data_IF_236277225929
#
_entry.id   IF_236277225929
#
_cell.length_a   1.000
_cell.length_b   1.000
_cell.length_c   1.000
_cell.angle_alpha   90.00
_cell.angle_beta   90.00
_cell.angle_gamma   90.00
#
_symmetry.space_group_name_H-M   'P 1'
#
loop_
_entity.id
_entity.type
_entity.pdbx_description
1 polymer ?
#
# COMPACT_ATOMS: atom_id res chain seq x y z
N UNK A 1 24.96 -8.02 -5.33
CA UNK A 1 23.81 -7.60 -4.39
C UNK A 1 23.90 -8.54 -2.72
N UNK A 2 24.90 -7.68 -2.50
CA UNK A 2 25.20 -8.77 -1.34
C UNK A 2 25.23 -8.67 0.15
N UNK A 3 23.73 -8.18 0.56
CA UNK A 3 23.41 -8.33 1.58
C UNK A 3 21.85 -9.28 1.74
N UNK A 4 22.08 -10.24 2.64
CA UNK A 4 20.92 -11.17 3.04
C UNK A 4 19.92 -10.38 3.41
N UNK A 5 19.13 -9.95 2.64
CA UNK A 5 17.80 -8.98 3.60
C UNK A 5 17.26 -8.98 3.76
N UNK A 6 16.15 -10.59 3.38
CA UNK A 6 15.24 -11.84 3.77
C UNK A 6 16.19 -12.62 5.00
N UNK A 7 17.40 -12.55 5.32
CA UNK A 7 18.09 -13.01 6.58
C UNK A 7 17.90 -12.65 7.61
N UNK A 8 17.37 -10.93 7.86
CA UNK A 8 17.04 -10.45 8.54
C UNK A 8 15.91 -10.27 9.27
N UNK A 9 14.72 -10.77 8.31
CA UNK A 9 13.48 -11.66 9.22
C UNK A 9 13.29 -12.93 9.58
N UNK A 10 14.46 -13.93 9.33
CA UNK A 10 13.98 -14.95 9.80
C UNK A 10 14.74 -14.91 11.46
N UNK A 11 13.26 -14.95 12.10
CA UNK A 11 13.42 -15.42 13.39
C UNK A 11 14.11 -16.88 14.01
N UNK A 12 13.94 -17.08 15.15
CA UNK A 12 13.87 -18.33 16.10
C UNK A 12 12.46 -19.07 16.01
N UNK A 13 11.20 -18.21 15.52
CA UNK A 13 10.02 -18.76 15.35
C UNK A 13 9.72 -18.81 13.69
N UNK A 14 10.30 -18.35 13.22
CA UNK A 14 9.80 -18.79 11.64
C UNK A 14 10.56 -17.34 11.24
N UNK A 15 9.60 -17.13 10.13
CA UNK A 15 9.77 -15.89 8.78
C UNK A 15 8.98 -14.85 9.38
N UNK A 16 9.20 -13.77 9.62
CA UNK A 16 8.85 -12.57 10.21
C UNK A 16 8.03 -12.00 8.64
N UNK A 17 6.97 -11.98 8.62
CA UNK A 17 6.29 -11.08 7.30
C UNK A 17 6.11 -9.64 7.30
N UNK A 18 5.37 -9.85 8.63
CA UNK A 18 4.64 -8.72 9.66
C UNK A 18 6.18 -7.05 9.17
N UNK A 19 7.22 -8.08 10.22
CA UNK A 19 8.32 -6.73 9.94
C UNK A 19 8.64 -6.51 8.64
N UNK A 20 8.83 -7.49 7.73
CA UNK A 20 9.16 -7.03 6.38
C UNK A 20 8.02 -6.11 5.83
N UNK A 21 7.04 -6.39 6.14
CA UNK A 21 5.78 -5.39 5.13
C UNK A 21 5.94 -4.13 6.09
N UNK A 22 6.32 -4.21 7.35
CA UNK A 22 6.22 -2.75 8.05
C UNK A 22 7.45 -2.17 7.28
N UNK A 23 8.81 -2.79 7.11
CA UNK A 23 9.91 -2.24 6.56
C UNK A 23 10.07 -1.63 5.30
N UNK A 24 9.39 -2.06 4.46
CA UNK A 24 9.17 -1.79 2.97
C UNK A 24 8.02 -0.91 2.71
N UNK A 25 7.22 -1.07 3.58
CA UNK A 25 5.78 -0.11 3.12
C UNK A 25 5.03 0.75 4.53
N UNK A 26 5.31 0.09 5.53
CA UNK A 26 4.47 1.12 6.13
C UNK A 26 5.03 1.75 7.06
N UNK A 27 6.52 1.88 7.14
CA UNK A 27 7.37 2.58 8.10
C UNK A 27 7.48 3.92 7.07
N UNK A 28 7.61 4.00 5.59
CA UNK A 28 7.37 4.94 5.09
C UNK A 28 6.37 6.13 5.19
N UNK A 29 5.31 4.89 4.83
CA UNK A 29 3.95 5.73 5.02
C UNK A 29 3.86 6.51 6.27
N UNK A 30 4.08 5.72 7.48
CA UNK A 30 3.91 6.68 8.84
C UNK A 30 5.00 7.46 8.61
N UNK A 31 6.06 7.39 8.54
CA UNK A 31 7.06 9.04 8.49
C UNK A 31 6.21 10.16 7.96
N UNK A 32 5.90 9.81 6.64
CA UNK A 32 5.37 11.03 5.70
C UNK A 32 3.43 11.50 6.81
N UNK A 33 3.18 10.57 7.54
CA UNK A 33 1.89 11.13 7.84
C UNK A 33 2.14 11.69 9.03
N UNK A 34 3.49 11.24 9.56
CA UNK A 34 3.80 11.48 11.37
C UNK A 34 4.10 13.31 10.69
N UNK A 35 4.86 13.23 9.70
CA UNK A 35 5.02 14.47 9.18
C UNK A 35 4.30 15.69 8.39
N UNK A 36 2.93 14.95 8.36
CA UNK A 36 1.86 15.74 7.78
C UNK A 36 1.86 15.61 6.41
N UNK A 37 2.68 14.70 5.70
CA UNK A 37 2.61 14.87 4.36
C UNK A 37 1.53 13.48 3.78
N UNK A 38 0.29 14.18 4.06
CA UNK A 38 -0.59 13.02 3.93
C UNK A 38 -0.73 12.63 2.33
N UNK A 39 -0.68 13.29 1.87
CA UNK A 39 -0.94 13.31 0.48
C UNK A 39 -0.26 12.37 -0.27
N UNK A 40 1.35 12.19 0.27
CA UNK A 40 1.92 11.76 0.23
C UNK A 40 2.40 9.87 0.34
N UNK A 41 1.73 10.31 1.62
CA UNK A 41 1.63 8.74 2.51
C UNK A 41 0.19 8.28 1.88
N UNK A 42 -0.45 8.64 1.72
CA UNK A 42 -1.27 7.97 0.79
C UNK A 42 -1.06 7.30 -0.49
N UNK A 43 -0.43 8.47 -1.36
CA UNK A 43 0.08 7.68 -2.32
C UNK A 43 0.71 6.46 -2.28
N UNK A 44 2.20 6.48 -1.39
CA UNK A 44 3.02 5.43 -0.76
C UNK A 44 1.75 3.98 -0.44
N UNK A 45 1.16 4.55 0.29
CA UNK A 45 0.20 3.21 1.03
C UNK A 45 -0.47 2.32 -0.59
N UNK A 46 -0.81 3.44 -1.37
CA UNK A 46 -1.51 2.60 -2.45
C UNK A 46 -0.36 2.27 -3.37
N UNK A 47 0.92 2.60 -3.42
CA UNK A 47 1.64 1.40 -4.20
C UNK A 47 1.84 0.57 -3.77
N UNK A 48 1.74 0.75 -2.02
CA UNK A 48 1.96 -1.30 -0.93
C UNK A 48 1.09 -1.36 -1.68
N UNK A 49 -0.58 -1.31 -1.74
CA UNK A 49 -1.28 -2.31 -2.20
C UNK A 49 -1.16 -2.71 -3.69
N UNK A 50 -0.60 -2.05 -4.40
CA UNK A 50 -0.56 -2.51 -5.98
C UNK A 50 0.57 -3.78 -5.49
N UNK A 51 1.92 -3.74 -5.21
CA UNK A 51 3.27 -4.32 -5.10
C UNK A 51 2.56 -5.65 -4.27
N UNK A 52 1.83 -5.33 -2.76
CA UNK A 52 1.28 -6.87 -2.38
C UNK A 52 0.24 -7.68 -3.07
N UNK A 53 -0.54 -7.12 -3.80
CA UNK A 53 -1.26 -7.48 -5.00
C UNK A 53 -0.19 -8.25 -6.07
N UNK A 54 0.58 -7.82 -6.52
CA UNK A 54 1.32 -8.04 -7.21
C UNK A 54 2.08 -9.56 -6.92
N UNK A 55 2.61 -9.57 -5.69
CA UNK A 55 3.06 -10.77 -4.75
C UNK A 55 2.28 -11.80 -4.79
N UNK A 56 0.89 -11.60 -4.59
CA UNK A 56 -0.29 -12.15 -4.18
C UNK A 56 -1.05 -13.33 -5.43
N UNK A 57 -1.41 -12.22 -6.90
CA UNK A 57 -1.77 -12.28 -7.85
C UNK A 57 -0.69 -12.60 -8.90
N UNK A 58 0.48 -12.50 -8.75
CA UNK A 58 1.64 -12.69 -9.76
C UNK A 58 1.41 -13.25 -11.55
N UNK A 59 0.38 -14.09 -11.62
CA UNK A 59 -0.32 -14.41 -13.13
C UNK A 59 -0.74 -13.75 -13.77
N UNK A 60 -0.14 -13.15 -14.87
CA UNK A 60 -1.19 -12.14 -15.56
C UNK A 60 -2.76 -12.59 -16.08
N UNK A 61 -3.71 -12.42 -15.05
CA UNK A 61 -5.47 -12.30 -15.08
C UNK A 61 -5.75 -11.26 -16.08
N UNK A 62 -7.08 -11.75 -16.72
CA UNK A 62 -7.63 -10.23 -17.14
C UNK A 62 -8.14 -9.15 -16.00
N UNK A 63 -8.12 -10.13 -14.97
CA UNK A 63 -8.60 -9.17 -13.78
C UNK A 63 -7.59 -8.26 -12.99
N UNK A 64 -8.33 -7.06 -12.16
CA UNK A 64 -7.36 -6.48 -11.74
C UNK A 64 -6.84 -6.56 -10.40
N UNK A 65 -5.70 -7.04 -10.26
CA UNK A 65 -5.32 -7.44 -9.26
C UNK A 65 -5.78 -6.21 -7.68
N UNK A 66 -5.25 -5.32 -8.08
CA UNK A 66 -5.61 -4.65 -6.74
C UNK A 66 -6.81 -4.21 -6.52
N UNK A 67 -7.74 -4.86 -6.98
CA UNK A 67 -9.38 -4.61 -6.66
C UNK A 67 -9.45 -6.00 -5.66
N UNK A 68 -8.97 -7.26 -6.59
CA UNK A 68 -9.13 -8.57 -6.45
C UNK A 68 -8.54 -8.57 -4.96
N UNK A 69 -7.30 -7.73 -4.51
CA UNK A 69 -6.56 -8.36 -3.75
C UNK A 69 -7.69 -7.41 -1.86
N UNK A 70 -7.87 -6.26 -2.56
CA UNK A 70 -8.71 -5.76 -1.43
C UNK A 70 -10.03 -6.11 -1.52
N UNK A 71 -10.74 -6.81 -2.25
CA UNK A 71 -11.97 -7.60 -1.84
C UNK A 71 -11.80 -8.76 -0.89
N UNK A 72 -10.59 -9.26 -1.10
CA UNK A 72 -10.17 -10.60 -1.14
C UNK A 72 -9.88 -10.14 0.56
N UNK A 73 -9.34 -9.26 1.29
CA UNK A 73 -8.45 -8.95 2.37
C UNK A 73 -8.85 -7.75 2.85
N UNK A 74 -9.23 -7.30 2.70
CA UNK A 74 -9.50 -6.23 3.29
C UNK A 74 -11.33 -5.59 3.70
N UNK A 75 -11.84 -5.07 4.32
CA UNK A 75 -13.09 -4.69 4.79
C UNK A 75 -12.81 -3.12 4.50
N UNK A 76 -13.75 -2.89 3.49
CA UNK A 76 -13.86 -1.32 3.19
C UNK A 76 -14.89 -0.93 3.67
N UNK A 77 -16.04 -1.64 3.72
CA UNK A 77 -17.65 -1.18 4.32
C UNK A 77 -17.30 -0.07 5.57
N UNK A 78 -16.64 0.19 6.78
CA UNK A 78 -16.35 1.23 7.41
C UNK A 78 -15.94 2.52 7.00
N UNK A 79 -15.49 2.52 5.80
CA UNK A 79 -14.97 3.82 5.01
C UNK A 79 -16.00 4.33 4.19
N UNK A 80 -17.19 3.41 4.17
CA UNK A 80 -18.01 4.40 3.09
C UNK A 80 -17.53 4.15 1.41
N UNK A 81 -16.54 3.54 1.33
CA UNK A 81 -15.86 3.11 -0.38
C UNK A 81 -15.55 1.97 -0.79
N UNK A 82 -15.68 1.80 -2.20
CA UNK A 82 -15.27 0.52 -2.73
C UNK A 82 -13.65 0.07 -2.80
N UNK A 83 -13.46 -1.30 -3.54
CA UNK A 83 -11.75 -0.98 -4.28
C UNK A 83 -11.68 -0.95 -5.24
N UNK A 84 -12.79 -0.77 -6.11
CA UNK A 84 -13.11 0.06 -7.25
C UNK A 84 -13.18 1.57 -7.45
N UNK A 85 -13.70 2.43 -6.59
CA UNK A 85 -13.44 3.33 -6.34
C UNK A 85 -12.01 3.75 -5.50
N UNK A 86 -11.40 3.34 -5.05
CA UNK A 86 -10.37 3.09 -4.61
C UNK A 86 -8.99 2.72 -5.57
N UNK A 87 -9.14 2.01 -6.40
CA UNK A 87 -8.72 2.02 -7.95
C UNK A 87 -8.23 3.06 -8.77
N UNK A 88 -9.67 3.69 -9.18
CA UNK A 88 -10.15 4.87 -9.71
C UNK A 88 -9.44 6.07 -8.98
N UNK A 89 -9.10 6.51 -7.81
CA UNK A 89 -8.60 7.59 -6.69
C UNK A 89 -7.33 7.06 -6.89
N UNK A 90 -6.65 5.78 -6.50
CA UNK A 90 -4.98 5.41 -6.95
C UNK A 90 -4.91 5.89 -8.74
N UNK A 91 -5.69 5.99 -9.63
CA UNK A 91 -5.20 6.53 -10.96
C UNK A 91 -4.87 7.66 -10.82
N UNK A 92 -5.14 8.47 -10.46
CA UNK A 92 -6.04 9.54 -10.66
C UNK A 92 -4.31 10.67 -9.96
N UNK A 93 -4.53 10.04 -8.62
CA UNK A 93 -3.47 10.55 -7.78
C UNK A 93 -2.05 10.47 -7.79
N UNK A 94 -1.60 8.94 -8.01
CA UNK A 94 0.12 8.39 -8.19
C UNK A 94 0.14 9.12 -10.17
N UNK A 95 -0.95 9.34 -10.89
CA UNK A 95 -0.66 9.59 -12.63
C UNK A 95 -0.49 11.23 -12.74
N UNK A 96 -1.21 11.53 -11.89
CA UNK A 96 -1.69 13.21 -12.38
C UNK A 96 -1.76 13.94 -10.90
N UNK A 97 -1.74 13.74 -9.59
CA UNK A 97 -1.42 13.44 -8.11
C UNK A 97 -3.04 14.59 -8.35
N UNK A 98 -3.92 14.26 -9.07
CA UNK A 98 -5.70 15.09 -8.71
C UNK A 98 -7.01 13.81 -8.29
N UNK A 99 -8.01 14.46 -8.29
CA UNK A 99 -9.12 13.55 -7.91
C UNK A 99 -9.74 12.97 -9.19
N UNK A 100 -9.58 13.41 -10.25
CA UNK A 100 -9.98 13.20 -11.59
C UNK A 100 -9.56 11.74 -12.75
N UNK A 101 -10.47 11.05 -12.08
CA UNK A 101 -10.13 9.59 -13.33
C UNK A 101 -10.72 9.85 -14.41
N UNK A 102 -10.71 9.14 -15.89
CA UNK A 102 -11.52 9.02 -16.55
C UNK A 102 -12.98 8.58 -16.42
N UNK A 103 -13.00 7.68 -15.63
CA UNK A 103 -14.48 7.27 -14.90
C UNK A 103 -15.18 8.11 -14.00
N UNK A 104 -14.19 8.84 -13.24
CA UNK A 104 -14.92 10.02 -12.61
C UNK A 104 -15.57 10.80 -13.36
N UNK A 105 -14.50 11.50 -14.49
CA UNK A 105 -15.00 12.49 -15.26
C UNK A 105 -16.03 12.20 -15.80
N UNK A 106 -16.79 10.77 -16.56
CA UNK A 106 -17.46 10.01 -17.60
C UNK A 106 -18.52 9.63 -16.20
N UNK A 107 -18.73 10.26 -14.86
CA UNK A 107 -19.57 10.16 -13.76
C UNK A 107 -19.65 7.78 -13.67
N UNK A 108 -18.66 7.52 -14.05
CA UNK A 108 -18.65 6.12 -13.89
C UNK A 108 -18.51 5.71 -12.41
N UNK A 109 -17.79 6.18 -11.87
CA UNK A 109 -17.05 5.80 -10.43
C UNK A 109 -17.10 7.52 -9.62
N UNK A 110 -17.36 7.44 -8.49
CA UNK A 110 -17.69 8.47 -7.51
C UNK A 110 -15.73 8.79 -7.41
N UNK A 111 -15.94 10.36 -7.45
CA UNK A 111 -14.84 11.14 -6.85
C UNK A 111 -14.56 10.61 -5.41
N UNK A 112 -12.91 10.35 -5.15
CA UNK A 112 -12.39 10.51 -3.80
C UNK A 112 -11.85 11.14 -3.06
N UNK A 113 -12.07 11.65 -1.82
CA UNK A 113 -11.57 12.49 -0.65
C UNK A 113 -11.16 12.19 0.42
N UNK A 114 -10.10 12.51 0.81
CA UNK A 114 -9.56 11.70 2.27
C UNK A 114 -9.86 13.17 2.85
N UNK A 115 -10.41 12.55 4.16
CA UNK A 115 -9.70 13.90 5.61
C UNK A 115 -9.16 12.81 6.43
N UNK A 116 -8.92 13.56 7.67
CA UNK A 116 -8.27 13.42 8.68
C UNK A 116 -8.99 13.50 9.87
N UNK A 117 -9.24 12.91 11.40
CA UNK A 117 -9.94 13.05 12.36
C UNK A 117 -11.00 12.93 12.38
N UNK A 118 -11.99 13.59 13.29
CA UNK A 118 -13.33 13.57 12.82
C UNK A 118 -14.28 14.37 12.55
N UNK A 119 -15.18 14.49 11.17
CA UNK A 119 -15.69 15.37 10.63
C UNK A 119 -16.42 15.88 11.93
N UNK A 120 -17.14 17.42 11.82
CA UNK A 120 -17.69 17.83 12.94
C UNK A 120 -18.96 17.58 12.58
N UNK A 121 -20.58 17.64 12.55
CA UNK A 121 -21.69 17.24 12.60
C UNK A 121 -22.73 18.56 11.88
N UNK A 122 -21.69 19.86 12.15
CA UNK A 122 -22.24 20.54 11.02
C UNK A 122 -21.35 20.60 9.97
N UNK A 123 -20.92 20.41 9.47
CA UNK A 123 -20.10 19.64 7.68
C UNK A 123 -20.95 18.87 7.08
N UNK A 124 -21.71 19.74 6.21
CA UNK A 124 -22.27 19.38 4.90
C UNK A 124 -21.57 18.47 3.94
N UNK A 125 -21.36 17.39 3.30
CA UNK A 125 -20.93 16.63 2.46
C UNK A 125 -21.54 16.07 1.37
N UNK A 126 -21.43 16.40 0.29
CA UNK A 126 -21.72 16.48 -0.87
C UNK A 126 -21.73 14.95 -1.39
N UNK A 127 -22.19 13.82 -0.96
CA UNK A 127 -22.06 12.38 -0.96
C UNK A 127 -22.67 11.53 -2.59
N UNK A 128 -23.44 12.64 -3.32
CA UNK A 128 -23.83 12.45 -4.75
C UNK A 128 -22.97 11.92 -5.45
N UNK A 129 -21.90 12.94 -5.46
CA UNK A 129 -20.88 12.26 -6.46
C UNK A 129 -19.41 12.23 -6.10
N UNK A 130 -19.30 12.24 -4.36
CA UNK A 130 -18.05 12.27 -3.91
C UNK A 130 -18.32 11.07 -2.54
N UNK A 131 -17.06 10.37 -3.05
CA UNK A 131 -17.34 9.42 -1.88
C UNK A 131 -16.08 10.10 -0.90
N UNK A 132 -16.38 10.45 0.70
CA UNK A 132 -15.29 11.16 1.49
C UNK A 132 -14.81 9.43 2.35
N UNK A 133 -13.34 9.97 3.24
CA UNK A 133 -13.26 8.68 3.79
C UNK A 133 -11.82 9.14 4.49
N UNK A 134 -11.88 8.41 6.10
CA UNK A 134 -10.86 8.83 6.30
C UNK A 134 -9.76 8.36 6.50
N UNK A 135 -8.28 9.05 6.07
CA UNK A 135 -7.39 8.32 5.58
C UNK A 135 -6.27 7.37 6.65
N UNK A 136 -6.60 7.66 8.02
CA UNK A 136 -6.08 7.26 9.04
C UNK A 136 -6.62 5.32 9.39
N UNK A 137 -8.41 5.83 9.19
CA UNK A 137 -9.09 4.58 8.80
C UNK A 137 -8.46 3.54 7.69
N UNK A 138 -8.17 3.90 6.90
CA UNK A 138 -7.65 3.63 5.75
C UNK A 138 -6.29 2.73 5.98
N UNK A 139 -5.76 3.51 6.19
CA UNK A 139 -4.28 3.14 6.92
C UNK A 139 -4.28 1.52 7.79
N UNK A 140 -5.23 1.79 8.66
CA UNK A 140 -5.56 0.91 9.90
C UNK A 140 -6.41 -0.38 8.91
N UNK A 141 -7.38 -0.62 8.27
CA UNK A 141 -7.72 -1.32 7.55
C UNK A 141 -7.18 -2.43 6.34
N UNK A 142 -5.59 -1.52 5.85
CA UNK A 142 -5.13 -2.29 5.16
C UNK A 142 -3.80 -2.83 5.80
N UNK A 143 -3.72 -2.30 7.03
CA UNK A 143 -2.37 -3.26 7.68
C UNK A 143 -3.41 -4.32 8.20
N UNK A 144 -4.47 -4.47 8.46
CA UNK A 144 -5.43 -5.45 9.06
C UNK A 144 -5.71 -6.70 7.84
N UNK A 145 -5.88 -5.77 6.78
CA UNK A 145 -5.96 -6.80 5.34
C UNK A 145 -4.35 -7.41 5.23
N UNK A 146 -3.60 -7.02 5.47
CA UNK A 146 -2.06 -7.50 5.43
C UNK A 146 -2.12 -8.55 6.77
N UNK A 147 -2.48 -8.33 7.46
CA UNK A 147 -2.18 -9.57 9.00
C UNK A 147 -3.06 -10.80 8.12
N UNK A 148 -4.34 -10.34 7.47
CA UNK A 148 -5.28 -11.85 7.00
C UNK A 148 -4.75 -12.48 5.95
N UNK A 149 -3.76 -11.58 5.19
CA UNK A 149 -3.23 -12.37 4.02
C UNK A 149 -2.01 -13.15 4.47
N UNK A 150 -1.51 -12.61 5.71
CA UNK A 150 -0.13 -13.30 5.98
C UNK A 150 -0.44 -14.46 6.64
N UNK A 151 -1.90 -14.71 7.35
CA UNK A 151 -2.29 -15.91 8.09
C UNK A 151 -2.53 -16.62 6.72
N UNK A 152 -2.70 -16.35 5.83
CA UNK A 152 -2.60 -17.59 4.45
C UNK A 152 -1.46 -18.42 4.28
N UNK A 153 -0.57 -18.05 4.40
CA UNK A 153 0.63 -18.47 4.12
C UNK A 153 0.87 -19.71 5.40
N UNK A 154 -0.04 -19.36 6.13
CA UNK A 154 0.22 -21.10 7.41
C UNK A 154 -0.34 -21.63 7.13
N UNK A 155 -1.77 -21.68 6.21
CA UNK A 155 -2.50 -22.57 5.63
C UNK A 155 -2.32 -23.33 4.51
N UNK A 156 -1.40 -21.99 3.93
CA UNK A 156 -1.00 -22.57 2.49
C UNK A 156 0.48 -22.30 1.98
N UNK A 157 1.24 -23.28 2.81
CA UNK A 157 2.55 -23.09 1.97
C UNK A 157 3.16 -23.00 0.85
N UNK A 158 2.31 -23.75 0.09
CA UNK A 158 2.98 -23.46 -1.55
C UNK A 158 2.92 -22.03 -2.43
N UNK A 159 2.22 -20.91 -1.48
CA UNK A 159 2.71 -19.93 -1.56
C UNK A 159 3.69 -18.90 -1.40
N UNK A 160 4.82 -19.87 -0.55
CA UNK A 160 5.53 -19.25 -0.18
C UNK A 160 6.90 -19.12 -1.11
N UNK A 161 7.23 -20.12 -2.00
CA UNK A 161 7.93 -19.97 -3.42
C UNK A 161 7.54 -19.22 -4.21
N UNK A 162 6.57 -18.41 -4.63
CA UNK A 162 5.79 -17.63 -5.07
C UNK A 162 6.17 -16.21 -4.73
N UNK A 163 5.83 -16.08 -3.12
CA UNK A 163 5.88 -14.72 -2.65
C UNK A 163 7.30 -14.89 -2.94
N UNK A 164 8.19 -15.68 -2.19
CA UNK A 164 9.95 -14.86 -2.55
C UNK A 164 10.13 -14.52 -3.38
N UNK A 165 10.03 -15.52 -4.77
CA UNK A 165 10.26 -14.97 -6.39
C UNK A 165 9.56 -13.69 -6.58
N UNK A 166 8.29 -13.34 -6.59
CA UNK A 166 7.84 -11.97 -6.71
C UNK A 166 8.26 -11.06 -6.02
N UNK A 167 8.69 -10.77 -4.31
CA UNK A 167 8.75 -10.36 -3.38
C UNK A 167 10.22 -9.73 -3.12
N UNK A 168 11.19 -10.45 -3.90
CA UNK A 168 12.64 -10.38 -4.68
C UNK A 168 12.63 -8.79 -5.46
N UNK A 169 11.18 -9.10 -6.38
CA UNK A 169 11.55 -7.70 -7.39
C UNK A 169 10.91 -6.58 -6.48
N UNK A 170 10.40 -5.96 -5.23
CA UNK A 170 10.05 -5.18 -4.46
C UNK A 170 11.41 -4.73 -4.22
N UNK A 171 11.39 -3.33 -4.57
CA UNK A 171 12.24 -1.77 -4.21
C UNK A 171 11.56 -1.40 -3.07
N UNK A 172 12.25 -0.99 -2.44
CA UNK A 172 12.33 -0.41 -1.02
C UNK A 172 13.38 0.42 -0.33
N UNK A 173 12.96 1.26 0.30
CA UNK A 173 13.86 2.54 0.40
C UNK A 173 15.01 1.71 1.89
N UNK A 174 14.32 0.72 2.38
CA UNK A 174 15.29 -0.45 3.69
C UNK A 174 16.17 -1.51 2.52
N UNK A 175 15.68 -1.50 1.35
CA UNK A 175 17.00 -2.65 0.39
C UNK A 175 18.01 -1.66 -0.51
N UNK A 176 17.44 -0.01 -0.40
CA UNK A 176 18.80 0.81 -1.36
C UNK A 176 20.09 0.40 -0.71
N UNK A 177 21.22 0.37 -1.13
CA UNK A 177 22.42 0.51 -1.24
C UNK A 177 22.97 2.40 -1.16
N UNK A 178 23.23 2.44 0.62
CA UNK A 178 23.36 3.99 0.53
C UNK A 178 25.32 4.00 -0.08
N UNK A 179 26.00 4.49 -0.98
CA UNK A 179 27.19 4.48 -1.36
C UNK A 179 28.16 5.98 -0.83
N UNK A 180 28.60 5.99 0.38
CA UNK A 180 28.78 7.04 0.82
C UNK A 180 30.12 7.44 -0.05
N UNK A 181 29.87 8.98 -0.56
CA UNK A 181 31.20 9.11 -1.58
C UNK A 181 32.57 10.10 -1.07
N UNK A 182 32.68 10.30 0.37
CA UNK A 182 33.80 10.89 1.55
C UNK A 182 35.29 10.19 0.80
N UNK A 183 35.39 9.06 0.67
CA UNK A 183 36.43 8.12 1.03
C UNK A 183 37.88 8.48 -0.38
N UNK A 184 37.32 9.88 -1.37
CA UNK A 184 38.19 10.20 -2.07
C UNK A 184 39.00 11.76 -1.85
N UNK A 185 38.67 12.04 -0.78
CA UNK A 185 40.02 13.54 -0.18
C UNK A 185 40.89 13.13 0.27
N UNK A 186 42.03 12.39 0.78
CA UNK A 186 43.01 11.74 1.22
C UNK A 186 44.26 10.95 0.47
N UNK A 187 44.47 11.42 -0.64
CA UNK A 187 45.14 11.10 -1.54
C UNK A 187 46.27 12.59 -2.27
N UNK A 188 47.02 13.04 -1.35
CA UNK A 188 48.13 14.02 -1.50
C UNK A 188 49.07 14.01 -1.03
#
# INVERSE_FOLDING_TARGET
>A
MGVDYFGSFFTKDGFDFTGLLNADFFQPVRILFQHQHYVSAAKLLLVAIDSIAYVEHSETTRENIFVRWLNTYADLAPLGITAEELWEHRNSLLHMSNLDSRKVVSGRTRRLVFFLGELPSSVKLDQSTTGYYNLQKLILAIGEACGRWCETYDTDRSKIEAFVKQYDLIASDARMMHVNLEDGRHAR
#
